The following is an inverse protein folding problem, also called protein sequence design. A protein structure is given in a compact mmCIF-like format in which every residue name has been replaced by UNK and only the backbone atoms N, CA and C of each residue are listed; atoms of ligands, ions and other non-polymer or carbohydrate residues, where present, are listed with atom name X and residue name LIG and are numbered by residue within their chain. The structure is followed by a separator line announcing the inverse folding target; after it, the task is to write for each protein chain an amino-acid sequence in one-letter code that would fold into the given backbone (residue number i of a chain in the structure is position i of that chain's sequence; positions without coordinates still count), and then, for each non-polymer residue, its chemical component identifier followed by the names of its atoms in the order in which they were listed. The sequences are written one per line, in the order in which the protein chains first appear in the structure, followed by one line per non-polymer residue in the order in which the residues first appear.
data_IF_471471891002
#
_entry.id   IF_471471891002
#
_cell.length_a   1.000
_cell.length_b   1.000
_cell.length_c   1.000
_cell.angle_alpha   90.00
_cell.angle_beta   90.00
_cell.angle_gamma   90.00
#
_symmetry.space_group_name_H-M   'P 1'
#
loop_
_entity.id
_entity.type
_entity.pdbx_description
1 polymer ?
#
# COMPACT_ATOMS: atom_id res chain seq x y z
N UNK A 1 -20.79 38.64 43.24
CA UNK A 1 -19.87 38.59 41.48
C UNK A 1 -18.88 37.86 41.70
N UNK A 2 -18.66 37.18 41.34
CA UNK A 2 -17.60 35.87 40.09
C UNK A 2 -16.60 35.74 41.37
N UNK A 3 -16.01 34.24 41.41
CA UNK A 3 -15.57 33.67 39.93
C UNK A 3 -15.90 32.06 40.54
N UNK A 4 -16.26 31.52 40.08
CA UNK A 4 -16.05 29.52 39.93
C UNK A 4 -15.33 29.66 38.96
N UNK A 5 -14.00 29.39 39.32
CA UNK A 5 -12.69 28.99 38.34
C UNK A 5 -12.76 27.63 38.16
N UNK A 6 -13.29 27.55 36.66
CA UNK A 6 -13.78 26.20 36.42
C UNK A 6 -12.29 25.58 36.13
N UNK A 7 -12.45 24.83 36.91
CA UNK A 7 -10.64 23.37 37.20
C UNK A 7 -10.91 22.53 35.91
N UNK A 8 -10.69 22.64 35.14
CA UNK A 8 -10.52 21.97 33.87
C UNK A 8 -9.45 20.46 34.37
N UNK A 9 -9.97 19.71 34.83
CA UNK A 9 -9.48 18.72 35.17
C UNK A 9 -8.58 18.18 33.77
N UNK A 10 -7.26 18.02 33.67
CA UNK A 10 -6.50 17.56 32.75
C UNK A 10 -6.59 16.09 32.74
N UNK A 11 -7.51 15.67 31.89
CA UNK A 11 -7.76 14.41 32.20
C UNK A 11 -6.29 13.69 31.57
N UNK A 12 -4.93 12.97 32.39
CA UNK A 12 -3.70 12.54 31.66
C UNK A 12 -4.01 10.91 31.56
N UNK A 13 -4.98 10.53 31.92
CA UNK A 13 -5.63 8.86 30.92
C UNK A 13 -6.18 8.86 29.98
N UNK A 14 -5.29 8.05 29.25
CA UNK A 14 -6.02 7.41 27.76
C UNK A 14 -7.47 7.07 27.28
N UNK A 15 -7.83 6.87 29.08
CA UNK A 15 -9.10 6.44 29.07
C UNK A 15 -10.25 6.74 28.11
N UNK A 16 -10.42 8.17 27.76
CA UNK A 16 -11.16 8.59 26.60
C UNK A 16 -10.83 7.81 25.53
N UNK A 17 -9.66 7.71 25.26
CA UNK A 17 -9.33 7.05 23.80
C UNK A 17 -9.61 5.57 23.72
N UNK A 18 -9.24 5.03 25.05
CA UNK A 18 -9.29 3.35 24.98
C UNK A 18 -11.00 3.44 25.38
N UNK A 19 -12.11 3.80 25.33
CA UNK A 19 -13.73 3.79 25.33
C UNK A 19 -13.71 4.43 24.19
N UNK A 20 -13.29 5.01 23.53
CA UNK A 20 -13.66 5.51 22.34
C UNK A 20 -13.29 4.40 20.92
N UNK A 21 -11.87 3.88 21.11
CA UNK A 21 -11.64 2.33 19.98
C UNK A 21 -12.33 1.43 20.69
N UNK A 22 -12.88 1.30 22.07
CA UNK A 22 -13.98 0.34 22.06
C UNK A 22 -15.11 0.08 21.32
N UNK A 23 -15.42 1.13 21.62
CA UNK A 23 -17.09 1.74 20.96
C UNK A 23 -16.46 1.73 19.51
N UNK A 24 -15.89 1.90 18.70
CA UNK A 24 -15.40 1.62 17.47
C UNK A 24 -15.46 0.25 17.56
N UNK A 25 -14.92 -0.62 17.56
CA UNK A 25 -14.85 -2.42 17.42
C UNK A 25 -15.92 -2.58 17.88
N UNK A 26 -16.69 -2.25 18.49
CA UNK A 26 -17.96 -3.41 19.25
C UNK A 26 -19.19 -2.69 17.74
N UNK A 27 -18.82 -1.32 17.48
CA UNK A 27 -19.72 -1.52 16.22
C UNK A 27 -19.16 -1.67 14.66
N UNK A 28 -17.87 -2.07 14.53
CA UNK A 28 -17.71 -2.65 13.07
C UNK A 28 -18.15 -4.29 13.70
N UNK A 29 -17.57 -4.94 14.62
CA UNK A 29 -17.71 -6.16 15.18
C UNK A 29 -19.28 -6.57 15.09
N UNK A 30 -20.03 -5.65 15.57
CA UNK A 30 -21.49 -5.99 15.95
C UNK A 30 -22.63 -5.89 14.43
N UNK A 31 -22.25 -5.31 13.53
CA UNK A 31 -22.89 -4.70 12.34
C UNK A 31 -23.20 -6.11 11.29
N UNK A 32 -24.26 -5.85 10.95
CA UNK A 32 -24.47 -7.24 9.92
C UNK A 32 -24.04 -7.21 8.71
N UNK A 33 -23.90 -6.12 8.10
CA UNK A 33 -23.22 -5.63 7.04
C UNK A 33 -22.27 -4.17 6.79
N UNK A 34 -21.81 -3.53 6.31
CA UNK A 34 -20.97 -2.57 6.05
C UNK A 34 -21.54 -1.33 5.85
N UNK A 35 -22.95 -1.40 5.26
CA UNK A 35 -23.44 -0.17 5.32
C UNK A 35 -23.66 0.38 6.78
N UNK A 36 -24.87 -0.75 7.30
CA UNK A 36 -25.12 -1.01 8.95
C UNK A 36 -23.97 -0.39 9.58
N UNK A 37 -22.68 -0.76 9.55
CA UNK A 37 -21.92 0.11 10.23
C UNK A 37 -21.00 1.12 9.80
N UNK A 38 -21.24 1.34 8.53
CA UNK A 38 -20.57 2.87 8.20
C UNK A 38 -22.03 3.78 8.67
N UNK A 39 -23.17 3.50 8.62
CA UNK A 39 -23.97 4.55 9.32
C UNK A 39 -23.96 4.93 10.80
N UNK A 40 -23.92 3.64 11.37
CA UNK A 40 -23.37 3.59 13.32
C UNK A 40 -22.69 4.22 13.53
N UNK A 41 -21.06 4.18 12.62
CA UNK A 41 -20.00 4.93 12.98
C UNK A 41 -19.85 6.46 12.67
N UNK A 42 -20.74 6.79 11.53
CA UNK A 42 -21.31 8.52 11.63
C UNK A 42 -22.24 8.62 12.62
N UNK A 43 -22.40 7.93 13.63
CA UNK A 43 -23.48 8.54 14.73
C UNK A 43 -22.53 8.87 15.93
N UNK A 44 -21.26 8.29 16.06
CA UNK A 44 -20.03 8.17 17.14
C UNK A 44 -19.74 10.13 16.71
N UNK A 45 -19.77 10.36 18.31
CA UNK A 45 -19.23 11.62 17.77
C UNK A 45 -17.85 11.83 18.35
N UNK A 46 -16.92 12.22 16.97
CA UNK A 46 -15.82 12.39 17.19
C UNK A 46 -15.25 13.61 17.33
N UNK A 47 -14.22 14.45 18.33
CA UNK A 47 -13.57 15.43 18.18
C UNK A 47 -12.53 15.27 16.92
N UNK A 48 -12.20 16.61 16.29
CA UNK A 48 -11.53 16.72 15.24
C UNK A 48 -9.97 15.75 15.69
N UNK A 49 -9.77 14.89 14.74
CA UNK A 49 -7.84 14.34 14.98
C UNK A 49 -8.34 13.02 14.89
N UNK A 50 -9.38 12.80 15.94
CA UNK A 50 -10.21 11.02 16.51
C UNK A 50 -10.61 10.34 15.01
N UNK A 51 -10.83 10.72 14.04
CA UNK A 51 -11.18 10.06 12.31
C UNK A 51 -10.15 9.05 12.48
N UNK A 52 -8.71 9.41 12.54
CA UNK A 52 -7.57 8.35 12.04
C UNK A 52 -7.95 7.16 13.46
N UNK A 53 -8.71 7.13 14.69
CA UNK A 53 -8.98 5.84 15.21
C UNK A 53 -10.08 4.89 15.05
N UNK A 54 -10.97 5.57 13.84
CA UNK A 54 -12.17 5.08 12.88
C UNK A 54 -11.18 3.89 12.09
N UNK A 55 -10.11 4.90 11.15
CA UNK A 55 -9.29 4.03 9.84
C UNK A 55 -8.61 2.74 10.69
N UNK A 56 -7.29 3.16 12.13
CA UNK A 56 -6.29 2.59 12.66
C UNK A 56 -7.47 0.97 13.40
N UNK A 57 -8.83 1.67 14.05
CA UNK A 57 -9.50 -0.16 14.39
C UNK A 57 -9.87 -0.55 13.02
N UNK A 58 -10.73 -0.31 12.06
CA UNK A 58 -11.07 -0.94 11.01
C UNK A 58 -10.00 -2.03 10.61
N UNK A 59 -8.81 -1.29 10.23
CA UNK A 59 -7.52 -2.24 9.82
C UNK A 59 -6.85 -2.92 11.00
N UNK A 60 -6.88 -2.83 12.06
CA UNK A 60 -6.41 -4.15 13.03
C UNK A 60 -7.41 -4.93 13.19
N UNK A 61 -9.29 -4.71 13.22
CA UNK A 61 -9.79 -5.97 13.08
C UNK A 61 -9.78 -6.96 11.86
N UNK A 62 -9.99 -6.01 10.88
CA UNK A 62 -9.18 -6.68 9.36
C UNK A 62 -8.36 -7.70 9.56
N UNK A 63 -7.04 -6.94 10.51
CA UNK A 63 -5.91 -7.88 10.63
C UNK A 63 -5.91 -9.04 11.41
N UNK A 64 -6.61 -8.83 12.26
CA UNK A 64 -7.01 -10.05 13.43
C UNK A 64 -8.03 -11.17 13.07
N UNK A 65 -8.96 -11.16 11.79
CA UNK A 65 -9.58 -12.08 11.03
C UNK A 65 -8.66 -13.39 10.58
N UNK A 66 -9.50 -14.28 11.09
CA UNK A 66 -8.46 -15.31 10.24
C UNK A 66 -9.07 -15.89 9.29
N UNK A 67 -9.80 -15.03 7.96
CA UNK A 67 -9.41 -14.99 6.79
C UNK A 67 -10.10 -13.65 6.17
N UNK A 68 -9.46 -13.14 5.28
CA UNK A 68 -10.06 -11.81 4.60
C UNK A 68 -11.65 -11.49 4.36
N UNK A 69 -12.25 -10.51 4.89
CA UNK A 69 -13.45 -10.79 4.65
C UNK A 69 -14.09 -9.35 4.05
N UNK A 70 -14.41 -9.26 2.60
CA UNK A 70 -14.51 -8.75 1.52
C UNK A 70 -15.78 -7.26 2.51
N UNK A 71 -16.39 -7.30 3.74
CA UNK A 71 -16.82 -6.36 4.71
C UNK A 71 -16.17 -5.20 4.95
N UNK A 72 -14.35 -5.42 5.22
CA UNK A 72 -13.83 -4.50 5.28
C UNK A 72 -13.06 -3.66 4.74
N UNK A 73 -12.98 -3.80 3.29
CA UNK A 73 -12.71 -3.26 2.20
C UNK A 73 -13.82 -2.35 1.73
N UNK A 74 -15.21 -3.02 1.61
CA UNK A 74 -16.58 -2.00 1.50
C UNK A 74 -16.60 -0.86 2.43
N UNK A 75 -16.44 -1.46 3.38
CA UNK A 75 -16.52 -0.13 4.79
C UNK A 75 -15.34 0.90 4.78
N UNK A 76 -13.96 0.14 4.36
CA UNK A 76 -13.06 1.42 4.17
C UNK A 76 -13.22 2.29 3.44
N UNK A 77 -13.54 1.29 1.78
CA UNK A 77 -14.22 2.22 0.43
C UNK A 77 -15.46 3.55 0.46
N UNK A 78 -16.14 3.43 1.34
CA UNK A 78 -17.73 3.94 1.86
C UNK A 78 -16.59 5.24 2.98
N UNK A 79 -16.11 4.86 3.95
CA UNK A 79 -15.50 5.62 4.59
C UNK A 79 -14.49 7.31 3.57
N UNK A 80 -13.95 6.52 2.98
CA UNK A 80 -13.07 7.25 1.65
C UNK A 80 -13.99 7.69 0.74
N UNK A 81 -15.32 7.96 0.63
CA UNK A 81 -16.08 8.47 -0.23
C UNK A 81 -17.12 9.29 0.45
N UNK A 82 -17.17 8.84 2.22
CA UNK A 82 -17.74 9.96 2.62
C UNK A 82 -17.01 11.30 3.01
N UNK A 83 -16.00 11.08 3.15
CA UNK A 83 -15.31 12.02 4.13
C UNK A 83 -13.48 11.98 3.30
N UNK A 84 -13.27 12.90 2.70
CA UNK A 84 -11.69 13.16 2.80
C UNK A 84 -10.63 12.84 3.47
N UNK A 85 -10.85 13.11 4.81
CA UNK A 85 -10.17 13.16 5.91
C UNK A 85 -9.74 11.57 6.28
N UNK A 86 -11.04 10.74 6.01
CA UNK A 86 -10.67 8.79 6.08
C UNK A 86 -9.68 8.40 5.14
N UNK A 87 -9.81 9.14 3.85
CA UNK A 87 -8.24 9.04 2.82
C UNK A 87 -7.32 8.94 3.44
N UNK A 88 -6.92 10.61 3.19
CA UNK A 88 -5.96 10.70 3.99
C UNK A 88 -5.39 9.94 5.17
N UNK A 89 -6.44 9.49 6.25
CA UNK A 89 -5.89 8.84 7.51
C UNK A 89 -5.65 7.57 6.89
N UNK A 90 -6.25 6.80 5.58
CA UNK A 90 -5.99 5.64 4.97
C UNK A 90 -4.58 5.68 4.42
N UNK A 91 -3.93 6.65 3.86
CA UNK A 91 -2.90 6.70 3.29
C UNK A 91 -2.11 6.46 4.17
N UNK A 92 -2.08 7.39 5.37
CA UNK A 92 -1.24 7.20 6.52
C UNK A 92 -0.94 6.48 6.75
N UNK A 93 -2.27 5.42 7.43
CA UNK A 93 -2.11 3.86 7.96
C UNK A 93 -1.43 3.04 6.85
N UNK A 94 -1.45 3.24 5.23
CA UNK A 94 -0.93 2.63 4.27
C UNK A 94 0.33 2.45 5.05
N UNK A 95 1.49 3.67 5.11
CA UNK A 95 2.75 4.04 5.24
C UNK A 95 2.69 3.58 6.09
N UNK A 96 2.38 3.88 8.03
CA UNK A 96 3.06 3.10 8.96
C UNK A 96 2.55 1.93 8.97
N UNK A 97 1.67 1.05 8.43
CA UNK A 97 1.74 -0.19 8.44
C UNK A 97 2.81 -0.91 7.28
N UNK A 98 2.91 -0.05 6.14
CA UNK A 98 4.15 -0.91 5.73
C UNK A 98 5.79 -0.85 6.05
N UNK A 99 6.02 0.69 7.21
CA UNK A 99 6.81 1.05 8.15
C UNK A 99 7.62 -0.20 8.79
N UNK A 100 6.16 -0.87 9.82
CA UNK A 100 6.05 -1.85 10.16
C UNK A 100 6.11 -3.38 10.27
N UNK A 101 6.34 -3.39 8.62
CA UNK A 101 5.52 -4.78 8.09
C UNK A 101 6.24 -6.25 8.15
N UNK A 102 7.53 -5.71 8.78
CA UNK A 102 8.73 -6.94 8.85
C UNK A 102 8.30 -7.41 10.53
N UNK A 103 7.31 -7.09 11.60
CA UNK A 103 6.92 -7.22 12.67
C UNK A 103 5.00 -7.53 12.56
N UNK A 104 4.95 -7.66 11.44
CA UNK A 104 3.50 -8.82 11.34
C UNK A 104 3.67 -10.34 11.02
N UNK A 105 2.56 -10.73 11.70
CA UNK A 105 2.60 -12.22 11.25
C UNK A 105 1.61 -12.36 9.89
N UNK A 106 2.30 -13.59 9.32
CA UNK A 106 1.74 -13.86 7.97
C UNK A 106 0.39 -13.72 7.45
N UNK A 107 -0.65 -14.21 8.59
CA UNK A 107 -2.27 -13.85 8.55
C UNK A 107 -2.18 -12.22 8.37
N UNK A 108 -1.43 -11.20 9.50
CA UNK A 108 -2.26 -10.16 9.49
C UNK A 108 -1.54 -9.26 7.97
N UNK A 109 -0.61 -9.94 7.64
CA UNK A 109 0.18 -9.20 6.06
C UNK A 109 -1.27 -9.56 5.38
N UNK A 110 -1.63 -10.60 4.84
CA UNK A 110 -2.78 -11.14 3.63
C UNK A 110 -3.42 -10.32 4.25
N UNK A 111 -4.36 -9.95 5.40
CA UNK A 111 -5.63 -9.90 5.61
C UNK A 111 -5.63 -7.58 5.33
N UNK A 112 -4.47 -7.50 5.24
CA UNK A 112 -4.32 -5.81 5.36
C UNK A 112 -3.97 -5.59 3.55
N UNK A 113 -3.09 -6.48 3.15
CA UNK A 113 -2.75 -6.41 2.16
C UNK A 113 -3.74 -6.30 0.92
N UNK A 114 -5.03 -7.70 1.63
CA UNK A 114 -6.24 -7.57 0.67
C UNK A 114 -6.95 -6.05 0.59
N UNK A 115 -7.27 -5.74 1.97
CA UNK A 115 -7.74 -4.78 2.56
C UNK A 115 -7.31 -3.17 1.68
N UNK A 116 -5.77 -3.36 1.49
CA UNK A 116 -5.58 -2.07 0.59
C UNK A 116 -5.33 -2.20 -0.98
N UNK A 117 -5.27 -3.12 -1.25
CA UNK A 117 -5.91 -3.60 -2.79
C UNK A 117 -7.24 -3.51 -3.24
N UNK A 118 -8.27 -3.81 -2.13
CA UNK A 118 -9.82 -3.53 -2.34
C UNK A 118 -10.04 -1.69 -2.75
N UNK A 119 -8.85 -1.11 -1.72
CA UNK A 119 -9.06 0.37 -1.86
C UNK A 119 -8.52 1.08 -2.88
N UNK A 120 -7.42 0.64 -3.36
CA UNK A 120 -6.56 0.85 -4.13
C UNK A 120 -7.17 0.54 -5.99
N UNK A 121 -8.05 -0.58 -6.10
CA UNK A 121 -8.93 -1.10 -7.21
C UNK A 121 -9.86 -0.10 -7.55
N UNK A 122 -10.38 0.07 -5.97
CA UNK A 122 -12.26 0.90 -6.53
C UNK A 122 -11.86 2.53 -6.15
N UNK A 123 -10.45 3.24 -6.08
CA UNK A 123 -9.74 4.41 -6.54
C UNK A 123 -10.93 5.07 -5.09
N UNK A 124 -10.78 4.14 -4.02
CA UNK A 124 -10.85 4.62 -2.65
C UNK A 124 -9.90 5.65 -1.83
N UNK A 125 -8.63 4.89 -2.43
CA UNK A 125 -7.18 5.07 -1.82
C UNK A 125 -6.10 5.78 -3.53
N UNK A 126 -5.81 6.85 -3.23
CA UNK A 126 -4.81 7.49 -4.33
C UNK A 126 -3.60 5.96 -4.91
N UNK A 127 -2.66 5.98 -5.65
CA UNK A 127 -2.02 4.87 -5.81
C UNK A 127 -0.26 5.62 -5.58
N UNK A 128 -0.13 6.99 -5.18
CA UNK A 128 0.75 7.97 -5.07
C UNK A 128 1.53 6.89 -3.67
N UNK A 129 0.31 5.95 -2.95
CA UNK A 129 0.95 5.58 -1.59
C UNK A 129 1.98 4.20 -2.24
N UNK A 130 1.73 3.36 -2.83
CA UNK A 130 3.12 2.54 -3.60
C UNK A 130 4.36 3.26 -3.85
N UNK A 131 4.52 4.89 -4.00
CA UNK A 131 5.95 5.23 -3.94
C UNK A 131 6.48 4.64 -2.31
N UNK A 132 5.97 4.35 -1.40
CA UNK A 132 6.66 4.29 0.07
C UNK A 132 7.28 2.80 -0.31
N UNK A 133 6.89 1.96 -1.02
CA UNK A 133 7.69 0.30 -1.64
C UNK A 133 8.83 0.09 -2.54
N UNK A 134 9.96 -0.19 -1.77
CA UNK A 134 10.82 -0.20 -2.21
C UNK A 134 11.38 -1.31 -3.01
N UNK A 135 11.32 -2.18 -4.10
CA UNK A 135 11.50 -3.17 -4.31
C UNK A 135 13.05 -3.72 -5.05
N UNK A 136 13.86 -3.41 -3.87
CA UNK A 136 14.92 -3.69 -4.25
C UNK A 136 15.69 -5.31 -3.40
N UNK A 137 16.77 -5.85 -3.42
CA UNK A 137 17.39 -6.59 -2.60
C UNK A 137 17.82 -6.13 -1.22
N UNK A 138 17.99 -4.90 -1.29
CA UNK A 138 18.85 -4.42 -0.15
C UNK A 138 17.31 -4.05 0.98
N UNK A 139 16.33 -3.88 0.20
CA UNK A 139 15.33 -2.95 0.90
C UNK A 139 13.54 -3.88 1.46
N UNK A 140 13.92 -5.22 0.41
CA UNK A 140 13.15 -6.30 0.67
C UNK A 140 13.25 -6.77 1.57
N UNK A 141 12.48 -7.27 2.80
CA UNK A 141 12.61 -8.36 3.75
C UNK A 141 11.33 -9.58 3.40
N UNK A 142 11.30 -10.49 4.02
CA UNK A 142 10.34 -11.44 3.43
C UNK A 142 8.71 -11.27 3.94
N UNK A 143 9.02 -10.79 4.67
CA UNK A 143 7.60 -9.77 5.01
C UNK A 143 7.08 -9.04 3.82
N UNK A 144 8.05 -8.02 3.23
CA UNK A 144 7.91 -7.22 2.64
C UNK A 144 7.17 -7.90 1.29
N UNK A 145 8.01 -9.15 0.54
CA UNK A 145 7.85 -9.82 -0.40
C UNK A 145 6.00 -10.35 -0.13
N UNK A 146 5.65 -11.17 0.75
CA UNK A 146 4.67 -11.54 1.17
C UNK A 146 3.82 -10.20 0.94
N UNK A 147 3.48 -9.30 1.22
CA UNK A 147 2.84 -7.99 1.15
C UNK A 147 2.66 -7.43 -0.53
N UNK A 148 3.53 -7.60 -0.74
CA UNK A 148 3.49 -6.88 -1.99
C UNK A 148 3.43 -7.68 -3.16
N UNK A 149 3.55 -9.45 -2.81
CA UNK A 149 2.97 -10.48 -3.45
C UNK A 149 1.48 -10.36 -3.49
N UNK A 150 0.75 -10.84 -2.25
CA UNK A 150 -0.23 -10.69 -1.86
C UNK A 150 -0.85 -9.49 -2.66
N UNK A 151 -0.57 -8.06 -2.29
CA UNK A 151 -1.29 -6.78 -3.05
C UNK A 151 -1.46 -6.91 -4.31
N UNK A 152 -0.53 -6.85 -5.09
CA UNK A 152 -0.48 -7.18 -6.58
C UNK A 152 -1.18 -8.15 -7.15
N UNK A 153 -1.36 -9.55 -6.53
CA UNK A 153 -2.09 -10.73 -6.94
C UNK A 153 -3.61 -10.51 -6.88
N UNK A 154 -3.95 -9.36 -5.98
CA UNK A 154 -5.20 -9.02 -5.65
C UNK A 154 -5.58 -8.14 -6.57
N UNK A 155 -5.03 -6.96 -6.58
CA UNK A 155 -5.27 -5.89 -7.78
C UNK A 155 -5.20 -6.44 -9.10
N UNK A 156 -4.70 -7.56 -9.60
CA UNK A 156 -4.75 -7.88 -10.99
C UNK A 156 -5.90 -8.49 -11.25
N UNK A 157 -6.84 -9.11 -9.77
CA UNK A 157 -7.35 -9.68 -9.76
C UNK A 157 -8.79 -8.92 -10.03
N UNK A 158 -8.99 -8.42 -9.49
CA UNK A 158 -9.75 -7.31 -9.77
C UNK A 158 -9.96 -6.13 -10.61
N UNK A 159 -8.51 -5.38 -11.05
CA UNK A 159 -8.88 -5.10 -12.19
C UNK A 159 -8.19 -5.74 -13.56
N UNK A 160 -7.68 -7.04 -13.55
CA UNK A 160 -6.82 -7.40 -14.16
C UNK A 160 -5.54 -7.07 -14.93
N UNK A 161 -4.95 -8.26 -15.68
CA UNK A 161 -3.57 -7.72 -15.94
C UNK A 161 -3.27 -6.76 -16.88
N UNK A 162 -4.42 -6.22 -17.93
CA UNK A 162 -3.99 -5.47 -18.46
C UNK A 162 -4.58 -3.58 -18.48
N UNK A 163 -5.58 -3.60 -17.42
CA UNK A 163 -5.88 -2.17 -16.81
C UNK A 163 -4.71 -1.79 -15.63
N UNK A 164 -4.50 -2.88 -14.79
CA UNK A 164 -3.39 -2.87 -14.11
C UNK A 164 -1.88 -2.21 -14.69
N UNK A 165 -1.72 -2.96 -15.59
CA UNK A 165 -0.41 -2.49 -16.10
C UNK A 165 -0.72 -0.85 -17.45
N UNK A 166 -1.72 -0.63 -17.22
CA UNK A 166 -1.95 0.87 -18.13
C UNK A 166 -2.70 1.40 -16.88
N UNK A 167 -2.22 1.46 -15.69
CA UNK A 167 -2.40 2.26 -14.37
C UNK A 167 -0.72 2.63 -14.19
N UNK A 168 -0.26 1.05 -13.96
CA UNK A 168 1.19 1.10 -13.43
C UNK A 168 2.16 1.95 -14.43
N UNK A 169 1.85 2.32 -15.46
CA UNK A 169 2.49 2.61 -16.92
C UNK A 169 2.26 4.21 -17.20
N UNK A 170 1.10 4.85 -16.53
CA UNK A 170 0.76 6.08 -16.15
C UNK A 170 2.06 6.89 -16.16
N UNK A 171 2.27 8.10 -17.22
CA UNK A 171 3.14 9.00 -17.32
C UNK A 171 3.04 10.08 -16.12
N UNK A 172 2.15 10.05 -15.58
CA UNK A 172 1.71 11.05 -14.14
C UNK A 172 2.55 10.53 -12.71
N UNK A 173 2.55 9.27 -13.05
CA UNK A 173 2.43 8.82 -11.53
C UNK A 173 3.94 7.81 -11.55
N UNK A 174 4.82 8.18 -13.11
CA UNK A 174 6.22 7.22 -13.07
C UNK A 174 7.28 7.70 -11.82
N UNK A 175 7.07 8.70 -11.49
CA UNK A 175 8.21 8.81 -10.33
C UNK A 175 7.64 8.54 -8.97
N UNK A 176 6.36 8.54 -9.06
CA UNK A 176 5.36 7.52 -7.87
C UNK A 176 6.43 6.29 -7.62
N UNK A 177 6.49 5.34 -8.90
CA UNK A 177 6.17 4.09 -9.36
C UNK A 177 7.90 3.72 -9.48
N UNK A 178 8.86 4.62 -9.44
CA UNK A 178 10.32 4.21 -9.82
C UNK A 178 11.02 3.25 -8.60
N UNK A 179 10.40 3.51 -7.29
CA UNK A 179 11.08 2.47 -6.07
C UNK A 179 10.79 0.88 -6.48
N UNK A 180 9.39 1.28 -6.84
CA UNK A 180 8.86 -0.28 -7.05
C UNK A 180 9.44 -0.60 -8.40
N UNK A 181 9.49 0.21 -9.32
CA UNK A 181 10.09 -0.26 -10.85
C UNK A 181 11.50 0.07 -11.04
N UNK A 182 12.61 -0.07 -10.15
CA UNK A 182 13.82 0.75 -10.10
C UNK A 182 14.42 0.64 -11.52
N UNK A 183 15.25 1.67 -12.17
CA UNK A 183 16.06 1.78 -13.44
C UNK A 183 17.23 2.04 -13.05
N UNK A 184 17.53 2.64 -11.90
CA UNK A 184 19.12 3.13 -11.43
C UNK A 184 20.12 2.08 -11.86
N UNK A 185 19.93 0.23 -11.41
CA UNK A 185 21.05 -0.27 -11.32
C UNK A 185 20.20 -1.67 -12.19
N UNK A 186 20.81 -2.40 -13.36
CA UNK A 186 20.70 -3.42 -13.83
C UNK A 186 20.04 -4.52 -12.91
N UNK A 187 21.01 -4.59 -11.82
CA UNK A 187 21.04 -5.53 -10.76
C UNK A 187 19.25 -5.61 -10.08
N UNK A 188 19.10 -4.03 -9.69
CA UNK A 188 17.64 -4.01 -9.14
C UNK A 188 16.52 -4.11 -10.33
N UNK A 189 16.47 -3.19 -11.28
CA UNK A 189 15.70 -3.99 -12.66
C UNK A 189 15.39 -5.06 -12.66
N UNK A 190 16.56 -6.20 -12.55
CA UNK A 190 16.48 -7.58 -12.73
C UNK A 190 15.70 -8.62 -11.43
N UNK A 191 15.68 -7.76 -10.19
CA UNK A 191 14.98 -8.13 -8.78
C UNK A 191 13.49 -8.03 -9.19
N UNK A 192 13.12 -7.01 -9.55
CA UNK A 192 11.90 -6.01 -9.86
C UNK A 192 11.10 -7.36 -10.51
N UNK A 193 12.04 -7.25 -11.83
CA UNK A 193 11.19 -8.60 -13.01
C UNK A 193 11.39 -9.41 -12.33
N UNK A 194 11.94 -10.17 -12.00
CA UNK A 194 12.05 -11.67 -11.63
C UNK A 194 10.81 -12.13 -10.26
N UNK A 195 11.11 -10.92 -9.35
CA UNK A 195 9.74 -10.89 -8.22
C UNK A 195 8.61 -10.76 -8.82
N UNK A 196 8.15 -9.84 -9.69
CA UNK A 196 6.64 -9.83 -10.65
C UNK A 196 6.66 -11.31 -11.53
N UNK A 197 7.34 -11.69 -12.33
CA UNK A 197 7.38 -13.11 -12.75
C UNK A 197 7.50 -13.95 -11.86
N UNK A 198 7.85 -14.52 -10.65
CA UNK A 198 7.75 -15.03 -9.59
C UNK A 198 6.12 -15.60 -9.04
N UNK A 199 5.57 -13.99 -9.02
CA UNK A 199 4.25 -14.04 -8.56
C UNK A 199 3.03 -14.07 -9.85
N UNK A 200 3.65 -14.28 -10.76
CA UNK A 200 2.58 -14.74 -12.03
C UNK A 200 2.48 -13.60 -12.52
N UNK A 201 2.66 -12.36 -12.47
CA UNK A 201 2.75 -10.82 -13.09
C UNK A 201 3.75 -10.18 -13.83
N UNK A 202 4.19 -11.30 -14.78
CA UNK A 202 4.90 -11.02 -14.97
C UNK A 202 5.13 -10.11 -16.25
N UNK A 203 4.37 -9.90 -16.64
CA UNK A 203 3.47 -8.73 -17.69
C UNK A 203 3.16 -7.25 -17.48
N UNK A 204 3.45 -6.99 -16.03
CA UNK A 204 3.47 -5.89 -15.64
C UNK A 204 5.09 -5.07 -15.89
N UNK A 205 6.28 -6.04 -16.08
CA UNK A 205 7.71 -5.24 -16.15
C UNK A 205 7.66 -5.49 -17.85
N UNK A 206 6.71 -5.20 -18.41
CA UNK A 206 7.27 -5.38 -19.75
C UNK A 206 8.68 -4.01 -20.18
N UNK A 207 7.67 -2.74 -19.83
CA UNK A 207 9.25 -1.70 -19.54
C UNK A 207 10.32 -1.78 -19.17
N UNK A 208 10.47 -2.21 -18.51
CA UNK A 208 11.63 -2.80 -17.31
C UNK A 208 12.23 -3.78 -18.29
N UNK A 209 11.97 -4.78 -18.88
CA UNK A 209 12.38 -5.70 -19.74
C UNK A 209 12.88 -5.21 -21.38
N UNK A 210 12.44 -4.03 -21.44
CA UNK A 210 12.65 -3.33 -23.15
C UNK A 210 14.31 -2.54 -22.59
N UNK A 211 13.76 -1.82 -21.25
CA UNK A 211 14.97 -1.03 -21.16
C UNK A 211 16.51 -1.73 -20.79
N UNK A 212 16.13 -2.90 -19.94
CA UNK A 212 17.37 -3.98 -19.89
C UNK A 212 17.96 -4.44 -21.62
N UNK A 213 17.26 -5.03 -22.08
CA UNK A 213 17.63 -5.22 -23.80
C UNK A 213 17.95 -3.90 -24.48
N UNK A 214 17.66 -2.78 -24.33
CA UNK A 214 18.60 -1.55 -24.56
C UNK A 214 19.73 -1.61 -24.25
N UNK A 215 20.04 -0.99 -22.88
CA UNK A 215 21.08 -1.13 -22.48
C UNK A 215 22.32 -2.39 -22.57
N UNK A 216 21.80 -3.46 -22.94
CA UNK A 216 22.65 -4.31 -23.28
C UNK A 216 23.59 -4.22 -24.62
N UNK A 217 22.63 -3.90 -25.66
CA UNK A 217 22.48 -3.78 -26.45
C UNK A 217 23.96 -2.28 -27.26
N UNK A 218 23.99 -1.38 -26.13
CA UNK A 218 25.14 -0.33 -26.00
C UNK A 218 26.03 -0.68 -25.51
N UNK A 219 26.13 -1.61 -24.55
CA UNK A 219 27.51 -2.03 -23.75
C UNK A 219 27.95 -3.40 -25.07
N UNK A 220 27.30 -3.97 -25.67
CA UNK A 220 27.86 -4.54 -26.93
C UNK A 220 28.54 -3.65 -28.42
N UNK A 221 27.90 -2.79 -28.46
CA UNK A 221 28.07 -2.20 -29.80
C UNK A 221 29.49 -1.05 -29.56
N UNK A 222 29.86 -0.94 -28.22
CA UNK A 222 30.73 0.09 -27.59
C UNK A 222 31.95 -0.99 -27.70
N UNK A 223 32.15 -2.10 -27.49
CA UNK A 223 32.99 -3.48 -27.52
C UNK A 223 33.61 -3.52 -29.11
N UNK A 224 32.52 -3.65 -29.59
CA UNK A 224 33.12 -3.65 -31.21
C UNK A 224 34.17 -2.95 -31.94
N UNK A 225 33.90 -1.44 -31.03
CA UNK A 225 34.51 -0.71 -31.41
C UNK A 225 36.43 -0.01 -31.21
N UNK A 226 36.41 -1.16 -30.35
CA UNK A 226 37.99 -1.03 -29.27
C UNK A 226 38.68 -2.22 -29.91
N UNK A 227 38.04 -2.94 -31.14
CA UNK A 227 38.88 -4.09 -31.67
C UNK A 227 39.52 -4.29 -32.92
N UNK A 228 39.41 -2.84 -33.55
CA UNK A 228 39.86 -2.49 -34.52
C UNK A 228 41.00 -1.32 -35.41
N UNK A 229 41.67 -1.34 -34.02
CA UNK A 229 43.51 -0.87 -34.58
C UNK A 229 44.55 -1.58 -34.22
N UNK A 230 45.08 -2.39 -35.40
CA UNK A 230 46.22 -2.55 -36.02
C UNK A 230 46.39 -3.83 -36.58
N UNK A 231 47.00 -3.20 -38.18
CA UNK A 231 47.41 -4.47 -38.96
C UNK A 231 48.82 -4.81 -38.43
N UNK A 232 49.54 -5.70 -38.26
CA UNK A 232 50.90 -5.91 -37.76
C UNK A 232 51.47 -5.60 -39.16
N UNK A 233 52.34 -4.65 -39.22
CA UNK A 233 53.53 -4.88 -40.09
C UNK A 233 54.71 -5.10 -40.02
N UNK A 234 55.24 -6.00 -40.75
CA UNK A 234 56.32 -6.69 -40.78
C UNK A 234 56.61 -7.97 -39.98
#
# INVERSE_FOLDING_TARGET
MMDEEQTRIRDETDTNLVNLRRAIYLTIMSSVDYEEAGHRLLRIKLEPGQEKEVCIMLIECCSHERSYLGYYGLLGQRLCMINKVHQENFEMCFVQHYSMIHRLETNKLRNVAMFFAHLLATDALPWHVLAYIRLTEKDTTSSSRIFIKILFQELSRHLGIRVLYKRLTDPRMQDDFESLFPRDNPKNTRFSINFFTCIGLGGITAKQRQYLKAGSNESRSGSDHKSRKHPRRW
#
